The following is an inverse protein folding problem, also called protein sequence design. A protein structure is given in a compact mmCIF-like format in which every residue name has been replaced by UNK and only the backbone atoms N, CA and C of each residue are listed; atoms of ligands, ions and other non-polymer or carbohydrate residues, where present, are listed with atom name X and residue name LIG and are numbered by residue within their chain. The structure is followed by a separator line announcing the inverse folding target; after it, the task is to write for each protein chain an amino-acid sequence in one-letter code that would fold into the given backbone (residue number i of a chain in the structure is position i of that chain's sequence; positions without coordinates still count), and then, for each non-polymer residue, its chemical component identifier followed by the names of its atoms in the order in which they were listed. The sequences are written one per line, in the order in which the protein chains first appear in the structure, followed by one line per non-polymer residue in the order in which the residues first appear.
data_IF_203124318733
#
_entry.id   IF_203124318733
#
_cell.length_a   1.000
_cell.length_b   1.000
_cell.length_c   1.000
_cell.angle_alpha   90.00
_cell.angle_beta   90.00
_cell.angle_gamma   90.00
#
_symmetry.space_group_name_H-M   'P 1'
#
loop_
_entity.id
_entity.type
_entity.pdbx_description
1 polymer ?
#
# COMPACT_ATOMS: atom_id res chain seq x y z
N UNK A 1 -6.08 -0.25 18.60
CA UNK A 1 -6.08 0.86 18.24
C UNK A 1 -7.47 0.06 17.30
N UNK A 2 -8.83 1.01 17.06
CA UNK A 2 -9.82 0.82 16.48
C UNK A 2 -9.19 1.22 14.99
N UNK A 3 -10.43 0.84 13.93
CA UNK A 3 -10.29 0.80 12.69
C UNK A 3 -10.25 2.49 12.28
N UNK A 4 -11.16 3.23 13.03
CA UNK A 4 -11.52 4.37 13.09
C UNK A 4 -10.40 5.60 13.44
N UNK A 5 -9.93 4.86 14.60
CA UNK A 5 -8.52 5.60 14.73
C UNK A 5 -7.21 5.93 13.67
N UNK A 6 -7.23 4.30 13.04
CA UNK A 6 -6.37 4.08 12.40
C UNK A 6 -6.98 4.79 10.56
N UNK A 7 -8.47 5.29 10.57
CA UNK A 7 -8.57 5.49 9.35
C UNK A 7 -7.60 6.94 9.22
N UNK A 8 -8.06 7.86 10.33
CA UNK A 8 -7.75 8.98 11.22
C UNK A 8 -6.26 9.26 10.48
N UNK A 9 -5.39 8.33 10.46
CA UNK A 9 -4.33 8.56 10.47
C UNK A 9 -3.90 8.66 8.50
N UNK A 10 -5.06 8.29 7.44
CA UNK A 10 -5.02 8.54 6.10
C UNK A 10 -5.20 10.01 5.65
N UNK A 11 -5.07 11.07 6.65
CA UNK A 11 -4.74 12.67 6.29
C UNK A 11 -3.31 12.27 6.65
N UNK A 12 -2.66 12.38 7.34
CA UNK A 12 -1.38 12.28 7.55
C UNK A 12 -0.29 12.13 6.18
N UNK A 13 -0.69 10.78 5.76
CA UNK A 13 -0.06 10.84 4.14
C UNK A 13 -0.05 11.94 3.29
N UNK A 14 1.40 11.94 2.70
CA UNK A 14 1.79 13.14 2.02
C UNK A 14 0.80 12.79 0.24
N UNK A 15 0.49 12.27 0.30
CA UNK A 15 -0.20 11.63 -0.66
C UNK A 15 -1.69 11.83 -0.55
N UNK A 16 -2.15 12.11 -1.64
CA UNK A 16 -4.03 12.54 -1.81
C UNK A 16 -4.33 12.16 -2.95
N UNK A 17 -5.96 11.86 -3.06
CA UNK A 17 -6.26 11.61 -4.84
C UNK A 17 -5.78 12.22 -5.57
N UNK A 18 -5.80 12.21 -7.09
CA UNK A 18 -5.33 10.43 -7.35
C UNK A 18 -3.89 9.60 -6.48
N UNK A 19 -3.57 10.54 -6.04
CA UNK A 19 -2.07 9.55 -5.54
C UNK A 19 -2.14 8.60 -4.19
N UNK A 20 -3.45 9.05 -3.67
CA UNK A 20 -3.84 8.02 -2.86
C UNK A 20 -4.24 6.70 -3.47
N UNK A 21 -4.09 5.78 -2.80
CA UNK A 21 -4.00 4.37 -3.19
C UNK A 21 -5.27 3.29 -2.64
N UNK A 22 -5.47 3.61 -1.27
CA UNK A 22 -6.50 3.47 -0.20
C UNK A 22 -7.22 3.47 -0.28
N UNK A 23 -8.46 2.63 -0.67
CA UNK A 23 -9.75 3.04 -0.77
C UNK A 23 -10.41 2.89 0.89
N UNK A 24 -9.91 1.89 1.12
CA UNK A 24 -10.43 1.90 2.67
C UNK A 24 -9.80 0.99 3.75
N UNK A 25 -9.72 0.79 5.01
CA UNK A 25 -8.89 0.21 5.73
C UNK A 25 -10.39 -0.93 6.07
N UNK A 26 -9.54 -1.96 6.50
CA UNK A 26 -10.61 -3.12 6.76
C UNK A 26 -10.04 -3.49 8.11
N UNK A 27 -8.45 -3.90 8.37
CA UNK A 27 -7.98 -4.47 9.56
C UNK A 27 -6.69 -3.75 10.23
N UNK A 28 -6.10 -3.62 11.34
CA UNK A 28 -5.32 -3.14 11.74
C UNK A 28 -4.50 -3.66 13.06
N UNK A 29 -4.11 -4.38 13.49
CA UNK A 29 -3.07 -4.78 14.82
C UNK A 29 -1.75 -3.88 14.95
N UNK A 30 -1.72 -2.69 15.50
CA UNK A 30 -0.55 -1.93 15.85
C UNK A 30 0.47 -2.63 16.07
N UNK A 31 1.79 -2.27 15.13
CA UNK A 31 3.27 -3.50 15.41
C UNK A 31 2.66 -4.38 14.65
N UNK A 32 2.12 -5.17 13.98
CA UNK A 32 2.07 -6.06 13.57
C UNK A 32 1.58 -6.43 12.26
N UNK A 33 0.22 -6.03 11.64
CA UNK A 33 -0.38 -6.35 10.31
C UNK A 33 -1.32 -5.03 10.26
N UNK A 34 -1.94 -5.04 8.86
CA UNK A 34 -2.83 -4.13 8.50
C UNK A 34 -3.27 -4.80 7.07
N UNK A 35 -4.62 -4.22 6.96
CA UNK A 35 -5.14 -5.05 5.57
C UNK A 35 -6.47 -3.78 5.12
N UNK A 36 -6.26 -3.72 4.15
CA UNK A 36 -6.54 -2.61 3.44
C UNK A 36 -7.54 -2.96 1.87
N UNK A 37 -8.13 -2.04 1.38
CA UNK A 37 -8.95 -2.58 -0.28
C UNK A 37 -8.50 -1.00 -0.94
N UNK A 38 -8.28 -1.83 -2.15
CA UNK A 38 -7.93 -1.04 -3.68
C UNK A 38 -8.95 -1.40 -4.31
N UNK A 39 -9.76 -0.49 -4.94
CA UNK A 39 -11.33 -0.79 -5.93
C UNK A 39 -10.26 0.11 -7.23
N UNK A 40 -9.54 -1.30 -8.05
CA UNK A 40 -9.75 -0.51 -9.04
C UNK A 40 -10.44 0.15 -10.25
N UNK A 41 -11.14 1.64 -10.73
CA UNK A 41 -11.85 1.53 -11.30
C UNK A 41 -11.02 2.41 -13.59
N UNK A 42 -11.64 2.00 -13.95
CA UNK A 42 -11.68 2.35 -15.35
C UNK A 42 -10.79 4.13 -15.52
N UNK A 43 -11.77 4.95 -14.51
CA UNK A 43 -11.47 6.40 -14.54
C UNK A 43 -10.14 6.70 -13.58
N UNK A 44 -9.36 6.21 -13.16
CA UNK A 44 -8.06 6.42 -12.74
C UNK A 44 -7.15 6.93 -13.87
N UNK A 45 -6.35 7.75 -13.48
CA UNK A 45 -5.85 8.78 -14.35
C UNK A 45 -4.39 8.07 -15.08
N UNK A 46 -3.95 6.77 -14.17
CA UNK A 46 -2.99 6.33 -14.79
C UNK A 46 -3.53 5.04 -16.30
N UNK A 47 -4.59 5.34 -16.59
CA UNK A 47 -4.64 3.87 -17.10
C UNK A 47 -5.02 4.98 -18.61
N UNK A 48 -4.64 6.25 -18.77
CA UNK A 48 -4.82 7.55 -19.51
C UNK A 48 -3.44 6.98 -20.34
N UNK A 49 -2.40 6.26 -19.46
CA UNK A 49 -0.81 6.46 -20.43
C UNK A 49 -1.08 4.30 -20.28
N UNK A 50 -1.35 4.02 -19.71
CA UNK A 50 -0.61 2.70 -19.73
C UNK A 50 -2.00 1.50 -20.30
N UNK A 51 -1.56 1.52 -21.81
CA UNK A 51 -2.34 0.60 -22.64
C UNK A 51 -4.05 1.16 -22.48
N UNK A 52 -4.13 2.10 -22.96
CA UNK A 52 -5.59 2.66 -23.15
C UNK A 52 -6.82 1.70 -24.24
N UNK A 53 -6.23 0.81 -24.59
CA UNK A 53 -7.30 -0.36 -25.50
C UNK A 53 -7.22 -1.54 -24.44
N UNK A 54 -6.70 -1.41 -23.62
CA UNK A 54 -6.46 -2.73 -22.52
C UNK A 54 -6.09 -2.06 -21.40
N UNK A 55 -6.75 -1.60 -20.42
CA UNK A 55 -6.24 -1.20 -19.28
C UNK A 55 -5.62 -2.21 -18.46
N UNK A 56 -4.46 -1.97 -17.92
CA UNK A 56 -3.93 -2.61 -16.76
C UNK A 56 -3.12 -1.58 -15.92
N UNK A 57 -3.13 -2.17 -14.09
CA UNK A 57 -2.97 -1.00 -13.48
C UNK A 57 -1.34 -1.77 -13.11
N UNK A 58 -0.29 -0.47 -13.18
CA UNK A 58 0.86 -0.71 -13.37
C UNK A 58 1.24 -1.29 -12.10
N UNK A 59 2.43 -2.44 -12.14
CA UNK A 59 2.60 -2.70 -10.87
C UNK A 59 3.21 -2.23 -9.75
N UNK A 60 3.99 -1.00 -10.56
CA UNK A 60 4.52 -0.02 -9.81
C UNK A 60 3.53 0.61 -8.72
N UNK A 61 2.85 0.63 -8.98
CA UNK A 61 1.32 1.45 -8.22
C UNK A 61 0.95 0.73 -7.37
N UNK A 62 0.66 -0.38 -7.76
CA UNK A 62 0.26 -1.76 -6.97
C UNK A 62 1.44 -1.60 -5.74
N UNK A 63 2.85 -1.98 -5.96
CA UNK A 63 4.00 -1.66 -4.92
C UNK A 63 3.09 -0.20 -3.86
N UNK A 64 3.30 1.14 -4.24
CA UNK A 64 2.70 2.50 -3.81
C UNK A 64 1.73 1.97 -3.20
N UNK A 65 0.96 1.73 -3.12
CA UNK A 65 -0.59 1.33 -2.80
C UNK A 65 -0.22 0.43 -1.21
N UNK A 66 1.12 -0.66 -1.52
CA UNK A 66 1.19 -1.29 -0.46
C UNK A 66 2.56 -0.53 0.37
N UNK A 67 2.95 0.09 0.01
CA UNK A 67 3.76 1.12 0.66
C UNK A 67 3.25 2.09 1.72
N UNK A 68 2.16 2.78 1.13
CA UNK A 68 0.94 3.78 1.70
C UNK A 68 0.49 2.74 2.87
N UNK A 69 0.42 1.42 3.01
CA UNK A 69 0.06 0.77 4.07
C UNK A 69 0.60 0.55 4.97
N UNK A 70 1.92 0.23 4.18
CA UNK A 70 2.81 -0.35 5.32
C UNK A 70 3.46 1.38 6.28
N UNK A 71 3.53 2.34 5.56
CA UNK A 71 3.76 3.48 6.12
C UNK A 71 2.73 3.73 7.34
N UNK A 72 0.95 3.61 7.11
CA UNK A 72 0.38 3.67 8.16
C UNK A 72 0.26 2.68 9.15
N UNK A 73 0.57 1.21 9.17
CA UNK A 73 1.01 0.62 9.88
C UNK A 73 2.10 0.98 10.89
N UNK A 74 3.02 1.45 10.35
CA UNK A 74 4.48 2.23 11.25
C UNK A 74 4.03 2.92 11.87
N UNK A 75 3.11 4.25 10.97
CA UNK A 75 2.71 5.29 12.08
C UNK A 75 1.41 5.00 13.36
N UNK A 76 0.96 4.11 12.91
CA UNK A 76 0.44 3.25 14.18
C UNK A 76 0.52 2.58 15.23
N UNK A 77 1.96 2.10 15.05
CA UNK A 77 3.18 1.50 15.75
C UNK A 77 3.56 2.31 16.63
N UNK A 78 3.39 3.35 16.69
CA UNK A 78 4.35 4.52 17.53
C UNK A 78 5.54 4.52 17.29
N UNK A 79 5.90 4.22 16.26
CA UNK A 79 7.61 4.24 16.02
C UNK A 79 8.26 5.60 14.99
N UNK A 80 7.08 6.71 14.91
CA UNK A 80 7.23 7.70 14.42
C UNK A 80 6.72 8.02 12.77
N UNK A 81 7.28 9.18 12.84
CA UNK A 81 6.36 9.52 10.92
C UNK A 81 6.91 8.63 9.88
N UNK A 82 6.16 7.67 9.49
CA UNK A 82 7.10 7.19 7.99
C UNK A 82 7.90 7.67 7.42
N UNK A 83 8.86 7.46 7.16
CA UNK A 83 10.05 7.63 6.16
C UNK A 83 10.06 7.36 4.63
N UNK A 84 11.07 7.26 4.05
CA UNK A 84 11.49 6.96 3.14
C UNK A 84 11.82 5.38 2.70
N UNK A 85 11.41 5.17 1.64
CA UNK A 85 11.83 3.80 1.53
C UNK A 85 13.38 3.38 1.41
N UNK A 86 13.90 2.24 1.28
CA UNK A 86 15.07 2.39 1.57
C UNK A 86 14.95 1.28 0.90
N UNK A 87 14.74 0.02 0.51
CA UNK A 87 14.76 -1.07 -0.42
C UNK A 87 12.88 -1.96 -0.11
N UNK A 88 13.26 -1.98 -1.94
CA UNK A 88 12.13 -3.19 -2.12
C UNK A 88 12.92 -4.19 -3.14
N UNK A 89 12.30 -5.48 -1.85
CA UNK A 89 13.69 -6.99 -2.66
C UNK A 89 12.02 -7.76 -2.74
N UNK A 90 12.73 -8.84 -3.87
CA UNK A 90 12.05 -9.68 -3.92
C UNK A 90 10.47 -9.42 -4.50
N UNK A 91 10.39 -8.51 -5.55
CA UNK A 91 8.95 -8.38 -6.13
C UNK A 91 8.84 -9.34 -6.81
N UNK A 92 7.62 -10.09 -6.68
CA UNK A 92 6.87 -10.39 -7.79
C UNK A 92 5.65 -10.12 -8.24
N UNK A 93 5.59 -10.04 -9.75
CA UNK A 93 3.99 -9.51 -10.24
C UNK A 93 3.59 -11.19 -11.00
N UNK A 94 2.58 -11.52 -10.26
CA UNK A 94 1.90 -12.69 -10.83
C UNK A 94 0.55 -12.77 -11.14
N UNK A 95 0.21 -11.59 -11.34
CA UNK A 95 -1.45 -11.61 -12.37
C UNK A 95 -1.29 -10.07 -12.42
N UNK A 96 -2.49 -9.72 -13.93
CA UNK A 96 -2.17 -8.25 -14.06
C UNK A 96 -3.30 -8.13 -13.48
N UNK A 97 -3.82 -6.45 -13.02
CA UNK A 97 -4.80 -6.10 -12.08
C UNK A 97 -5.78 -4.71 -13.54
N UNK A 98 -6.70 -5.27 -13.36
CA UNK A 98 -7.82 -4.40 -14.09
C UNK A 98 -8.70 -4.02 -13.61
N UNK A 99 -9.39 -2.93 -14.08
CA UNK A 99 -10.48 -2.25 -13.90
C UNK A 99 -11.29 -3.30 -13.53
N UNK A 100 -12.02 -3.11 -12.72
CA UNK A 100 -13.09 -4.00 -12.07
C UNK A 100 -12.11 -5.02 -10.91
N UNK A 101 -11.11 -5.32 -10.82
CA UNK A 101 -10.64 -6.36 -9.70
C UNK A 101 -10.83 -5.22 -8.37
N UNK A 102 -10.84 -5.89 -7.30
CA UNK A 102 -11.07 -5.20 -6.08
C UNK A 102 -9.29 -6.31 -5.45
N UNK A 103 -8.57 -5.02 -5.12
CA UNK A 103 -7.42 -5.53 -4.49
C UNK A 103 -7.51 -5.64 -3.24
N UNK A 104 -6.95 -6.51 -2.38
CA UNK A 104 -6.73 -6.95 -0.87
C UNK A 104 -5.39 -6.35 -0.71
N UNK A 105 -5.33 -5.67 -0.17
CA UNK A 105 -3.90 -4.95 0.63
C UNK A 105 -3.83 -5.29 1.90
N UNK A 106 -2.22 -6.31 1.79
CA UNK A 106 -1.64 -6.45 3.24
C UNK A 106 -0.22 -6.59 3.47
N UNK A 107 0.23 -5.73 4.50
CA UNK A 107 1.44 -5.53 5.12
C UNK A 107 1.27 -6.45 6.17
N UNK A 108 2.77 -7.15 6.46
CA UNK A 108 3.02 -7.90 8.10
C UNK A 108 4.21 -7.25 8.55
N UNK A 109 4.47 -6.25 9.58
CA UNK A 109 5.66 -6.08 9.82
C UNK A 109 6.49 -7.07 10.42
N UNK A 110 8.10 -6.78 10.64
CA UNK A 110 8.86 -7.88 11.02
C UNK A 110 9.99 -7.32 11.73
N UNK A 111 9.45 -5.64 12.59
CA UNK A 111 10.18 -5.30 13.11
C UNK A 111 10.32 -4.17 12.95
N UNK A 112 11.38 -3.26 13.22
CA UNK A 112 10.93 -1.76 13.06
C UNK A 112 11.68 -1.56 10.99
N UNK A 113 10.58 -0.91 10.57
CA UNK A 113 10.83 -0.53 9.16
C UNK A 113 10.79 -1.31 8.07
N UNK A 114 10.02 -2.90 9.04
CA UNK A 114 10.82 -3.87 7.68
C UNK A 114 9.06 -4.65 7.31
N UNK A 115 8.81 -5.02 6.33
CA UNK A 115 7.65 -5.13 5.84
C UNK A 115 7.63 -6.24 4.73
N UNK A 116 6.73 -7.13 5.24
CA UNK A 116 6.42 -8.31 4.13
C UNK A 116 4.89 -7.36 3.48
N UNK A 117 4.78 -7.59 2.73
CA UNK A 117 3.64 -6.52 1.64
C UNK A 117 3.19 -7.81 0.53
N UNK A 118 1.54 -8.14 0.27
CA UNK A 118 1.21 -8.49 -0.18
C UNK A 118 -0.69 -7.93 -1.21
N UNK A 119 -0.85 -8.33 -2.39
CA UNK A 119 -2.32 -7.44 -2.95
C UNK A 119 -2.30 -8.71 -3.50
N UNK A 120 -3.62 -9.02 -3.45
CA UNK A 120 -4.60 -10.19 -4.13
C UNK A 120 -5.42 -9.26 -4.09
N UNK A 121 -6.34 -10.25 -5.60
CA UNK A 121 -7.74 -10.26 -5.74
C UNK A 121 -8.63 -11.51 -5.75
N UNK A 122 -9.00 -11.66 -5.05
CA UNK A 122 -9.79 -12.68 -4.38
C UNK A 122 -8.89 -13.65 -3.58
N UNK A 123 -8.97 -15.18 -4.47
CA UNK A 123 -7.82 -15.65 -3.74
C UNK A 123 -6.50 -16.02 -4.75
N UNK A 124 -6.46 -15.12 -5.44
CA UNK A 124 -5.09 -14.60 -6.43
C UNK A 124 -4.54 -13.58 -6.07
N UNK A 125 -2.75 -14.44 -5.71
CA UNK A 125 -2.22 -13.07 -5.19
C UNK A 125 -1.64 -12.56 -7.04
N UNK A 126 -1.34 -10.86 -6.50
CA UNK A 126 -1.19 -10.79 -7.91
C UNK A 126 0.26 -10.02 -7.80
N UNK A 127 1.06 -9.31 -6.54
CA UNK A 127 1.81 -8.79 -6.15
C UNK A 127 2.98 -8.93 -4.94
N UNK A 128 3.32 -9.42 -4.79
CA UNK A 128 4.55 -9.50 -3.60
C UNK A 128 5.69 -9.09 -3.23
N UNK A 129 6.23 -8.47 -2.15
CA UNK A 129 7.42 -7.82 -1.94
C UNK A 129 7.72 -7.90 -0.64
N UNK A 130 9.00 -7.23 -0.41
CA UNK A 130 9.74 -7.37 0.75
C UNK A 130 9.86 -5.42 1.04
N UNK A 131 9.57 -5.00 1.24
CA UNK A 131 10.08 -3.41 1.77
C UNK A 131 10.55 -3.30 3.29
N UNK A 132 11.71 -2.37 3.03
CA UNK A 132 12.10 -1.55 3.93
C UNK A 132 11.97 -0.20 4.20
N UNK A 133 11.55 0.50 5.08
CA UNK A 133 10.96 1.63 5.40
C UNK A 133 12.45 2.34 6.46
N UNK A 134 12.87 3.37 6.29
CA UNK A 134 13.66 4.06 7.04
C UNK A 134 13.09 5.41 7.58
N UNK A 135 13.08 5.82 8.88
CA UNK A 135 12.75 7.34 9.67
C UNK A 135 12.94 8.83 9.02
N UNK A 136 12.93 9.51 8.51
CA UNK A 136 13.59 10.53 8.40
C UNK A 136 14.09 11.13 9.01
N UNK A 137 15.60 11.80 7.94
CA UNK A 137 16.36 12.32 9.58
C UNK A 137 16.06 13.21 9.98
N UNK A 138 16.02 13.70 11.20
CA UNK A 138 15.36 15.27 11.56
C UNK A 138 15.76 16.22 11.33
N UNK A 139 15.16 17.42 10.68
CA UNK A 139 15.86 18.63 10.70
C UNK A 139 17.09 19.18 10.72
N UNK A 140 17.90 19.27 10.27
CA UNK A 140 19.43 19.96 10.68
C UNK A 140 19.22 21.12 11.58
#
# INVERSE_FOLDING_TARGET
MTLVEFEALLPRLSRRYPALLIDRLVECVPGTSARALKCVTVNEPFFQGHFPDYPVMPGVLVLEALIQLSTLLSESSGQGAPGTVQTVDAVRFKRQVIPGDQLTLETQMHGAGRFTVRASVGDELATEAEVVLVADAPPA
#
